data_IF_661821550309
#
_entry.id   IF_661821550309
#
_cell.length_a   1.000
_cell.length_b   1.000
_cell.length_c   1.000
_cell.angle_alpha   90.00
_cell.angle_beta   90.00
_cell.angle_gamma   90.00
#
_symmetry.space_group_name_H-M   'P 1'
#
loop_
_entity.id
_entity.type
_entity.pdbx_description
1 polymer ?
#
# COMPACT_ATOMS: atom_id res chain seq x y z
N UNK A 1 58.56 -22.28 86.58
CA UNK A 1 58.74 -20.78 86.93
C UNK A 1 57.86 -19.82 86.66
N UNK A 2 57.03 -19.60 88.23
CA UNK A 2 56.35 -17.78 88.28
C UNK A 2 54.89 -17.49 87.43
N UNK A 3 53.79 -18.16 87.77
CA UNK A 3 53.10 -17.24 88.38
C UNK A 3 52.83 -15.65 87.42
N UNK A 4 51.81 -15.73 86.91
CA UNK A 4 50.28 -14.61 87.71
C UNK A 4 49.01 -14.48 86.84
N UNK A 5 48.34 -14.90 87.53
CA UNK A 5 46.78 -14.49 87.56
C UNK A 5 46.66 -12.94 87.74
N UNK A 6 45.75 -12.31 86.86
CA UNK A 6 44.12 -12.58 87.53
C UNK A 6 43.38 -11.13 86.17
N UNK A 7 42.74 -11.38 85.94
CA UNK A 7 40.60 -11.18 86.79
C UNK A 7 39.70 -11.00 85.42
N UNK A 8 38.95 -12.19 86.03
CA UNK A 8 37.57 -12.29 85.63
C UNK A 8 36.34 -11.26 85.45
N UNK A 9 35.53 -11.08 84.23
CA UNK A 9 34.25 -10.81 84.67
C UNK A 9 33.49 -11.15 83.75
N UNK A 10 32.80 -12.51 84.05
CA UNK A 10 31.57 -12.69 83.13
C UNK A 10 30.10 -11.87 83.16
N UNK A 11 29.75 -11.70 82.07
CA UNK A 11 28.30 -11.19 81.92
C UNK A 11 27.25 -11.03 80.76
N UNK A 12 26.47 -12.54 80.95
CA UNK A 12 25.60 -13.28 80.29
C UNK A 12 25.00 -12.15 78.81
N UNK A 13 24.46 -12.90 78.06
CA UNK A 13 22.82 -12.78 77.28
C UNK A 13 22.79 -12.23 75.99
N UNK A 14 22.27 -13.00 75.25
CA UNK A 14 21.14 -13.08 74.07
C UNK A 14 20.85 -12.41 73.10
N UNK A 15 20.56 -13.00 72.05
CA UNK A 15 19.91 -13.18 70.47
C UNK A 15 19.23 -11.83 70.50
N UNK A 16 19.93 -11.23 69.70
CA UNK A 16 19.10 -9.81 68.62
C UNK A 16 18.62 -10.79 67.59
N UNK A 17 17.73 -11.07 66.99
CA UNK A 17 17.09 -10.88 65.73
C UNK A 17 17.24 -9.62 65.39
N UNK A 18 18.21 -9.50 64.29
CA UNK A 18 17.81 -7.85 62.96
C UNK A 18 16.79 -8.46 62.05
N UNK A 19 15.80 -8.03 62.70
CA UNK A 19 14.85 -7.99 61.14
C UNK A 19 15.10 -6.95 60.16
N UNK A 20 14.96 -7.48 59.06
CA UNK A 20 15.49 -6.74 57.69
C UNK A 20 14.74 -5.50 57.52
N UNK A 21 15.55 -4.78 57.73
CA UNK A 21 14.89 -3.08 57.30
C UNK A 21 13.93 -3.05 55.55
N UNK A 22 12.77 -2.86 55.82
CA UNK A 22 11.67 -3.07 54.80
C UNK A 22 12.16 -1.64 54.31
N UNK A 23 13.04 -1.60 53.16
CA UNK A 23 13.11 -0.38 52.36
C UNK A 23 12.16 -0.25 51.26
N UNK A 24 10.95 0.23 51.83
CA UNK A 24 9.65 0.55 51.11
C UNK A 24 10.26 1.95 49.91
N UNK A 25 10.86 0.99 48.84
CA UNK A 25 10.93 2.10 47.34
C UNK A 25 9.42 2.75 47.37
N UNK A 26 8.90 3.72 47.76
CA UNK A 26 7.70 4.81 47.38
C UNK A 26 8.47 4.68 46.24
N UNK A 27 7.79 4.28 45.09
CA UNK A 27 8.03 4.92 43.36
C UNK A 27 7.25 5.86 43.86
N UNK A 28 7.88 6.98 43.86
CA UNK A 28 7.37 8.31 43.38
C UNK A 28 6.29 8.50 42.39
N UNK A 29 4.94 8.25 42.09
CA UNK A 29 4.22 8.39 41.28
C UNK A 29 4.84 9.32 40.54
N UNK A 30 4.99 9.18 39.22
CA UNK A 30 5.64 9.73 38.05
C UNK A 30 4.35 10.74 37.77
N UNK A 31 4.70 12.11 37.87
CA UNK A 31 3.93 13.26 37.50
C UNK A 31 3.25 13.07 36.02
N UNK A 32 1.91 12.44 35.88
CA UNK A 32 1.34 12.03 34.81
C UNK A 32 1.49 13.30 33.96
N UNK A 33 1.78 12.90 32.46
CA UNK A 33 2.32 13.93 31.37
C UNK A 33 1.34 14.54 30.91
N UNK A 34 -0.08 13.79 30.80
CA UNK A 34 -1.00 14.52 30.79
C UNK A 34 -2.00 14.57 31.67
N UNK A 35 -3.29 14.98 31.84
CA UNK A 35 -4.92 14.59 32.46
C UNK A 35 -5.16 13.27 31.67
N UNK A 36 -5.99 12.55 32.09
CA UNK A 36 -6.50 11.36 31.54
C UNK A 36 -7.07 11.58 30.13
N UNK A 37 -6.44 10.30 29.04
CA UNK A 37 -7.40 10.87 27.79
C UNK A 37 -8.80 10.52 27.36
N UNK A 38 -9.40 11.15 27.58
CA UNK A 38 -10.76 11.15 26.58
C UNK A 38 -10.68 11.20 24.97
N UNK A 39 -10.21 10.07 24.11
CA UNK A 39 -10.05 9.93 22.95
C UNK A 39 -11.48 9.87 21.33
N UNK A 40 -11.52 10.55 20.93
CA UNK A 40 -12.32 10.22 19.57
C UNK A 40 -11.12 9.60 18.60
N UNK A 41 -11.98 7.92 18.67
CA UNK A 41 -10.78 7.19 17.89
C UNK A 41 -11.85 7.35 16.27
N UNK A 42 -10.59 7.52 15.39
CA UNK A 42 -11.65 7.86 13.69
C UNK A 42 -10.35 6.36 13.05
N UNK A 43 -11.39 5.90 12.03
CA UNK A 43 -11.13 4.77 11.18
C UNK A 43 -11.66 4.20 10.47
N UNK A 44 -11.01 3.03 9.63
CA UNK A 44 -12.25 2.08 8.96
C UNK A 44 -11.58 0.55 8.96
N UNK A 45 -10.48 0.71 8.46
CA UNK A 45 -9.55 -0.87 8.20
C UNK A 45 -8.73 -1.41 8.86
N UNK A 46 -8.41 -2.78 8.18
CA UNK A 46 -7.47 -3.65 9.46
C UNK A 46 -7.03 -2.03 10.52
N UNK A 47 -5.49 -1.68 9.55
CA UNK A 47 -4.65 -0.76 10.17
C UNK A 47 -5.31 -0.06 11.30
N UNK A 48 -6.14 0.24 11.17
CA UNK A 48 -6.84 1.19 12.44
C UNK A 48 -7.56 0.74 13.55
N UNK A 49 -7.94 -0.97 13.10
CA UNK A 49 -8.48 -2.00 14.02
C UNK A 49 -7.11 -2.40 15.01
N UNK A 50 -6.10 -2.54 14.49
CA UNK A 50 -5.12 -2.93 15.47
C UNK A 50 -4.27 -1.89 16.35
N UNK A 51 -4.19 -0.25 15.50
CA UNK A 51 -4.45 0.66 16.22
C UNK A 51 -5.03 0.78 17.83
N UNK A 52 -6.76 0.79 17.11
CA UNK A 52 -7.86 0.96 18.17
C UNK A 52 -7.28 -0.35 19.35
N UNK A 53 -7.27 -1.65 19.42
CA UNK A 53 -6.84 -2.78 20.26
C UNK A 53 -5.76 -2.65 20.92
N UNK A 54 -4.70 -1.43 20.41
CA UNK A 54 -3.64 -1.28 21.16
C UNK A 54 -3.76 -0.23 22.19
N UNK A 55 -4.93 0.59 22.32
CA UNK A 55 -5.65 1.49 22.58
C UNK A 55 -6.35 1.23 23.84
N UNK A 56 -7.29 0.14 23.49
CA UNK A 56 -8.12 -0.19 24.20
C UNK A 56 -6.85 -1.47 25.34
N UNK A 57 -6.06 -1.94 25.12
CA UNK A 57 -5.16 -2.81 25.77
C UNK A 57 -4.49 -1.65 26.69
N UNK A 58 -4.00 -0.78 26.21
CA UNK A 58 -3.14 0.54 26.88
C UNK A 58 -4.10 0.75 28.23
N UNK A 59 -5.75 1.33 27.98
CA UNK A 59 -6.41 1.72 28.49
C UNK A 59 -6.92 0.77 29.82
N UNK A 60 -6.56 -0.77 29.46
CA UNK A 60 -6.92 -1.57 30.48
C UNK A 60 -5.60 -1.75 31.51
N UNK A 61 -4.95 -1.48 30.66
CA UNK A 61 -3.24 -1.53 31.73
C UNK A 61 -3.09 0.03 32.58
N UNK A 62 -3.36 0.76 32.13
CA UNK A 62 -3.14 2.34 32.47
C UNK A 62 -4.30 3.00 32.28
N UNK A 63 -5.16 3.08 33.13
CA UNK A 63 -6.68 3.68 32.93
C UNK A 63 -6.15 5.59 33.24
N UNK A 64 -5.26 5.54 33.79
CA UNK A 64 -4.68 6.91 34.57
C UNK A 64 -4.14 8.01 33.18
N UNK A 65 -3.78 6.96 31.87
CA UNK A 65 -3.66 7.56 31.20
C UNK A 65 -4.28 7.64 30.11
N UNK A 66 -5.38 6.52 29.76
CA UNK A 66 -6.55 6.79 28.89
C UNK A 66 -7.75 6.50 29.87
N UNK A 67 -8.85 7.51 30.38
CA UNK A 67 -9.98 7.39 30.36
C UNK A 67 -11.07 6.86 29.57
N UNK A 68 -11.51 7.07 28.80
CA UNK A 68 -12.14 6.68 27.66
C UNK A 68 -11.52 7.10 26.26
N UNK A 69 -12.53 6.03 25.53
CA UNK A 69 -12.22 5.51 23.53
C UNK A 69 -13.45 5.58 23.17
N UNK A 70 -14.14 6.14 22.41
CA UNK A 70 -14.89 6.63 21.63
C UNK A 70 -14.63 6.44 19.53
N UNK A 71 -15.37 6.01 19.24
CA UNK A 71 -14.99 5.29 17.74
C UNK A 71 -15.78 5.86 16.92
N UNK A 72 -15.19 6.90 15.84
CA UNK A 72 -16.15 7.25 14.09
C UNK A 72 -15.33 6.48 13.55
N UNK A 73 -16.50 5.51 12.71
CA UNK A 73 -16.68 5.26 11.78
C UNK A 73 -17.01 5.51 9.95
N UNK A 74 -16.75 5.91 8.93
CA UNK A 74 -17.83 6.04 7.99
C UNK A 74 -19.16 4.78 8.14
N UNK A 75 -20.30 4.55 7.92
CA UNK A 75 -21.04 4.11 7.46
C UNK A 75 -20.82 2.52 6.05
N UNK A 76 -21.11 1.55 6.42
CA UNK A 76 -20.90 0.91 5.17
C UNK A 76 -21.36 1.15 3.84
N UNK A 77 -20.97 0.89 2.87
CA UNK A 77 -21.28 1.30 1.50
C UNK A 77 -21.62 0.17 1.17
N UNK A 78 -22.76 0.16 -0.04
CA UNK A 78 -23.42 -0.50 -0.72
C UNK A 78 -22.23 -1.16 -2.03
N UNK A 79 -22.11 -2.60 -2.07
CA UNK A 79 -21.44 -3.09 -2.64
C UNK A 79 -21.95 -5.14 -4.02
N UNK A 80 -21.30 -5.47 -4.09
CA UNK A 80 -21.71 -6.59 -5.31
C UNK A 80 -22.86 -6.32 -6.02
N UNK A 81 -22.52 -7.85 -7.61
CA UNK A 81 -23.83 -7.01 -8.28
C UNK A 81 -24.84 -6.55 -8.08
N UNK A 82 -25.32 -5.86 -8.24
CA UNK A 82 -26.76 -4.81 -8.05
C UNK A 82 -26.70 -4.09 -6.79
N UNK A 83 -25.20 -3.70 -6.56
CA UNK A 83 -25.40 -2.78 -4.72
C UNK A 83 -26.05 -3.45 -3.68
N UNK A 84 -26.27 -5.00 -3.80
CA UNK A 84 -27.45 -5.66 -2.38
C UNK A 84 -26.81 -5.75 -1.04
N UNK A 85 -25.49 -5.82 -1.25
CA UNK A 85 -24.22 -6.25 0.26
C UNK A 85 -23.63 -5.00 0.45
N UNK A 86 -24.18 -4.50 1.82
CA UNK A 86 -23.71 -3.49 2.86
C UNK A 86 -22.38 -3.98 3.34
N UNK A 87 -20.84 -3.45 2.66
CA UNK A 87 -19.86 -4.10 2.72
C UNK A 87 -19.41 -3.51 4.48
N UNK A 88 -19.39 -4.50 4.78
CA UNK A 88 -19.19 -4.03 6.68
C UNK A 88 -17.59 -3.49 6.76
N UNK A 89 -17.65 -2.43 7.38
CA UNK A 89 -16.39 -1.46 7.91
C UNK A 89 -15.60 -2.44 9.22
N UNK A 90 -14.35 -2.69 9.03
CA UNK A 90 -13.61 -3.80 9.80
C UNK A 90 -13.79 -3.49 10.92
N UNK A 91 -13.19 -1.98 11.20
CA UNK A 91 -13.21 -1.13 12.96
C UNK A 91 -14.58 -1.14 13.27
N UNK A 92 -15.89 -0.86 12.52
CA UNK A 92 -17.17 -0.79 13.37
C UNK A 92 -17.27 -2.11 14.16
N UNK A 93 -17.32 -3.03 12.92
CA UNK A 93 -17.04 -4.88 13.79
C UNK A 93 -16.35 -5.33 15.29
N UNK A 94 -14.86 -4.35 15.30
CA UNK A 94 -14.00 -4.45 16.34
C UNK A 94 -14.77 -3.69 17.49
N UNK A 95 -15.39 -2.22 17.50
CA UNK A 95 -15.73 -1.37 18.34
C UNK A 95 -17.05 -2.05 18.95
N UNK A 96 -17.85 -2.97 17.73
CA UNK A 96 -18.88 -3.44 18.12
C UNK A 96 -19.02 -4.56 19.60
N UNK A 97 -17.53 -5.45 19.20
CA UNK A 97 -17.28 -6.56 19.75
C UNK A 97 -16.87 -6.11 21.28
N UNK A 98 -15.81 -4.61 21.47
CA UNK A 98 -15.29 -4.29 22.54
C UNK A 98 -16.42 -3.43 23.02
N UNK A 99 -17.60 -3.32 22.86
CA UNK A 99 -18.95 -2.66 23.27
C UNK A 99 -18.40 -1.08 23.60
N UNK A 100 -17.15 -0.74 22.24
CA UNK A 100 -17.20 0.95 22.67
C UNK A 100 -18.29 1.62 21.82
N UNK A 101 -18.43 2.98 22.35
CA UNK A 101 -19.60 3.73 22.05
C UNK A 101 -19.56 4.05 20.53
N UNK A 102 -20.02 3.88 19.04
CA UNK A 102 -20.05 3.95 18.09
C UNK A 102 -20.39 5.56 16.96
N UNK A 103 -19.64 6.17 16.51
CA UNK A 103 -20.73 7.21 15.66
C UNK A 103 -20.21 7.01 14.20
N UNK A 104 -21.65 6.38 13.81
CA UNK A 104 -21.52 6.72 12.08
C UNK A 104 -21.47 7.93 11.40
N UNK A 105 -20.56 8.27 10.74
CA UNK A 105 -20.31 9.87 10.17
C UNK A 105 -19.61 9.40 8.51
N UNK A 106 -20.54 10.02 7.39
CA UNK A 106 -19.71 10.11 6.01
C UNK A 106 -19.63 11.66 6.20
N UNK A 107 -20.02 12.53 6.78
CA UNK A 107 -19.19 14.21 7.53
C UNK A 107 -19.23 14.14 8.43
N UNK A 108 -18.39 15.91 8.64
CA UNK A 108 -18.54 15.99 10.20
C UNK A 108 -19.47 17.47 10.35
N UNK A 109 -19.51 17.46 9.25
CA UNK A 109 -20.66 18.83 9.23
C UNK A 109 -21.83 18.76 9.97
N UNK A 110 -21.87 19.91 11.12
CA UNK A 110 -22.78 19.83 11.94
C UNK A 110 -23.23 18.97 13.21
N UNK A 111 -22.33 18.26 12.84
CA UNK A 111 -21.98 17.17 13.97
C UNK A 111 -20.80 17.11 15.39
N UNK A 112 -20.83 16.85 16.44
CA UNK A 112 -20.06 17.10 17.17
C UNK A 112 -19.79 15.64 18.27
N UNK A 113 -19.17 15.30 18.97
CA UNK A 113 -19.05 14.37 19.97
C UNK A 113 -20.08 14.95 21.26
N UNK A 114 -20.97 14.48 21.79
CA UNK A 114 -21.93 14.74 23.25
C UNK A 114 -20.75 14.76 24.31
N UNK A 115 -19.66 13.88 24.23
CA UNK A 115 -18.50 13.51 25.35
C UNK A 115 -17.58 14.57 24.88
N UNK A 116 -17.20 14.82 26.25
CA UNK A 116 -15.62 15.95 26.59
C UNK A 116 -14.31 14.94 26.25
N UNK A 117 -14.05 15.61 24.50
CA UNK A 117 -12.88 14.92 24.18
C UNK A 117 -11.58 15.72 24.40
N UNK A 118 -10.27 15.12 24.98
CA UNK A 118 -9.30 16.05 24.87
C UNK A 118 -8.65 15.46 23.90
N UNK A 119 -8.33 14.75 22.93
CA UNK A 119 -7.59 14.01 22.24
C UNK A 119 -7.75 13.29 20.39
N UNK A 120 -7.54 13.40 19.47
CA UNK A 120 -8.71 13.05 18.48
C UNK A 120 -7.65 11.90 18.00
N UNK A 121 -7.69 10.85 17.59
CA UNK A 121 -6.54 9.76 16.97
C UNK A 121 -7.26 9.63 15.34
N UNK A 122 -6.63 10.07 14.51
CA UNK A 122 -7.56 9.41 12.71
C UNK A 122 -6.31 8.32 12.60
N UNK A 123 -6.75 6.92 12.40
CA UNK A 123 -5.81 5.96 11.38
C UNK A 123 -6.77 5.59 10.13
N UNK A 124 -5.82 5.64 9.30
CA UNK A 124 -6.69 5.24 8.27
C UNK A 124 -8.20 5.41 7.81
N UNK A 125 -7.99 6.76 7.78
CA UNK A 125 -9.36 7.48 7.61
C UNK A 125 -9.93 8.04 7.20
N UNK A 126 -10.71 8.58 5.67
CA UNK A 126 -11.27 9.14 4.49
C UNK A 126 -11.65 10.35 5.05
N UNK A 127 -11.83 10.61 6.25
CA UNK A 127 -12.83 12.21 6.48
C UNK A 127 -11.34 13.38 6.71
N UNK A 128 -11.79 14.18 6.52
CA UNK A 128 -10.67 15.11 7.07
C UNK A 128 -11.55 15.56 8.43
N UNK A 129 -10.72 15.86 9.57
CA UNK A 129 -11.59 16.13 10.89
C UNK A 129 -11.09 17.62 11.03
N UNK A 130 -12.37 18.35 10.87
CA UNK A 130 -11.85 19.90 10.41
C UNK A 130 -11.24 20.76 11.81
N UNK A 131 -11.28 21.76 11.72
CA UNK A 131 -10.68 22.50 13.03
C UNK A 131 -11.10 22.70 14.28
N UNK A 132 -12.74 23.11 13.70
CA UNK A 132 -13.77 22.73 15.19
C UNK A 132 -13.49 22.03 15.89
N UNK A 133 -13.58 20.69 15.71
CA UNK A 133 -13.17 19.53 16.22
C UNK A 133 -11.62 19.46 16.80
N UNK A 134 -11.08 19.51 16.25
CA UNK A 134 -9.29 19.45 16.89
C UNK A 134 -9.15 20.82 17.59
N UNK A 135 -10.13 21.90 17.62
CA UNK A 135 -9.92 22.80 18.52
C UNK A 135 -10.69 22.37 20.07
N UNK A 136 -11.71 21.46 20.33
CA UNK A 136 -12.40 20.68 20.97
C UNK A 136 -11.18 20.06 22.47
N UNK A 137 -10.59 19.40 21.31
CA UNK A 137 -9.38 18.14 21.58
C UNK A 137 -8.18 19.87 21.95
N UNK A 138 -7.91 19.38 23.56
CA UNK A 138 -7.19 19.88 24.45
C UNK A 138 -5.38 19.56 23.83
N UNK A 139 -5.22 18.18 23.58
CA UNK A 139 -3.87 18.05 22.92
C UNK A 139 -4.33 17.84 21.13
N UNK A 140 -5.09 18.29 20.78
CA UNK A 140 -5.64 18.35 19.14
C UNK A 140 -5.60 16.87 18.68
N UNK A 141 -4.99 16.51 17.67
CA UNK A 141 -5.34 15.20 17.30
C UNK A 141 -3.79 14.85 16.34
N UNK A 142 -3.73 13.45 16.26
CA UNK A 142 -2.63 12.35 15.88
C UNK A 142 -2.81 11.81 14.80
N UNK A 143 -2.03 11.20 13.97
CA UNK A 143 -2.08 10.07 12.99
C UNK A 143 -1.14 9.41 12.97
N UNK A 144 -1.44 8.33 12.88
CA UNK A 144 0.59 7.41 12.23
C UNK A 144 0.10 6.72 10.55
N UNK A 145 0.70 7.26 10.02
CA UNK A 145 1.27 6.79 8.94
C UNK A 145 2.15 5.78 8.41
N UNK A 146 1.89 4.96 7.60
CA UNK A 146 2.58 3.91 7.37
C UNK A 146 3.74 4.22 6.42
N UNK A 147 4.33 5.49 6.25
CA UNK A 147 5.61 5.61 5.60
C UNK A 147 6.78 6.82 6.04
N UNK A 148 7.85 6.68 5.80
CA UNK A 148 8.82 7.51 6.18
C UNK A 148 8.37 8.59 5.58
N UNK A 149 7.24 9.90 6.36
CA UNK A 149 7.29 11.31 6.35
C UNK A 149 8.42 12.09 5.84
N UNK A 150 8.82 13.15 5.14
CA UNK A 150 7.75 13.01 4.25
C UNK A 150 7.64 12.56 2.72
N UNK A 151 8.36 11.46 2.24
CA UNK A 151 7.78 10.37 1.73
C UNK A 151 6.72 9.53 1.50
N UNK A 152 6.01 9.50 0.67
CA UNK A 152 4.44 8.84 0.04
C UNK A 152 3.61 9.18 1.29
N UNK A 153 3.33 10.69 1.27
CA UNK A 153 2.47 11.35 1.51
C UNK A 153 0.85 10.86 0.58
N UNK A 154 -0.35 10.63 1.82
CA UNK A 154 -1.53 10.39 0.55
C UNK A 154 -2.52 9.12 1.46
N UNK A 155 -3.06 8.84 0.99
CA UNK A 155 -4.14 7.74 1.03
C UNK A 155 -3.88 6.30 0.92
N UNK A 156 -2.28 6.04 0.01
CA UNK A 156 -2.04 4.42 -0.56
C UNK A 156 -0.57 4.13 -0.47
N UNK A 157 0.13 4.54 0.94
CA UNK A 157 1.51 4.54 0.65
C UNK A 157 2.26 3.09 0.72
N UNK A 158 1.70 2.29 1.32
CA UNK A 158 2.20 0.77 0.98
C UNK A 158 2.39 0.16 -0.48
N UNK A 159 1.14 0.47 -1.43
CA UNK A 159 1.47 0.23 -2.49
C UNK A 159 2.35 1.11 -3.46
N UNK A 160 2.09 2.50 -3.64
CA UNK A 160 3.04 2.76 -3.98
C UNK A 160 5.02 2.85 -3.69
N UNK A 161 4.77 2.55 -2.24
CA UNK A 161 6.39 2.07 -1.94
C UNK A 161 6.66 0.43 -2.65
N UNK A 162 5.95 -0.17 -2.77
CA UNK A 162 6.46 -1.26 -3.42
C UNK A 162 6.37 -0.83 -4.91
N UNK A 163 5.62 -0.20 -5.59
CA UNK A 163 5.15 -0.34 -7.00
C UNK A 163 6.61 0.55 -7.37
N UNK A 164 7.51 1.80 -6.76
CA UNK A 164 8.56 2.35 -6.18
C UNK A 164 9.78 1.49 -6.31
N UNK A 165 9.35 0.62 -6.20
CA UNK A 165 10.80 -0.65 -5.53
C UNK A 165 11.63 -0.50 -4.17
N UNK A 166 11.00 0.33 -3.34
CA UNK A 166 11.28 0.89 -2.09
C UNK A 166 11.78 -0.11 -1.58
N UNK A 167 13.24 -0.44 -0.82
CA UNK A 167 14.19 -1.78 0.05
C UNK A 167 13.52 -1.00 1.18
N UNK A 168 13.04 0.33 1.75
CA UNK A 168 12.63 -0.03 3.27
C UNK A 168 11.71 1.00 3.17
N UNK A 169 10.67 0.88 4.11
CA UNK A 169 9.73 2.12 4.64
C UNK A 169 9.62 2.20 5.64
N UNK A 170 8.62 2.89 6.24
CA UNK A 170 8.75 3.21 7.98
C UNK A 170 7.46 3.42 8.43
N UNK A 171 7.14 3.92 9.77
CA UNK A 171 6.27 4.51 10.22
C UNK A 171 6.36 5.88 10.56
N UNK A 172 5.36 6.76 10.41
CA UNK A 172 5.28 8.05 11.45
C UNK A 172 4.10 8.41 11.91
N UNK A 173 4.61 8.25 13.91
CA UNK A 173 3.58 8.99 14.53
C UNK A 173 3.21 10.35 14.08
N UNK A 174 2.44 11.14 13.54
CA UNK A 174 2.47 12.77 13.55
C UNK A 174 1.03 13.32 14.28
N UNK A 175 1.08 15.07 14.58
CA UNK A 175 -0.30 15.69 14.47
C UNK A 175 -0.91 15.34 13.29
N UNK A 176 -2.54 15.74 13.58
CA UNK A 176 -3.22 16.32 12.25
C UNK A 176 -2.63 17.38 12.19
N UNK A 177 -3.12 17.82 10.50
CA UNK A 177 -2.81 19.36 10.39
C UNK A 177 -4.30 19.84 9.88
N UNK A 178 -4.47 21.11 10.15
CA UNK A 178 -5.70 21.59 9.64
C UNK A 178 -6.45 21.35 8.29
N UNK A 179 -5.35 21.79 7.41
CA UNK A 179 -5.89 21.96 5.95
C UNK A 179 -5.57 20.41 5.24
N UNK A 180 -4.46 19.85 5.23
CA UNK A 180 -3.86 18.77 4.36
C UNK A 180 -3.48 17.31 5.11
N UNK A 181 -3.48 16.85 4.54
CA UNK A 181 -3.73 14.92 5.25
C UNK A 181 -1.83 14.86 5.19
N UNK A 182 -1.32 14.26 6.05
CA UNK A 182 0.23 13.75 6.24
C UNK A 182 1.17 15.07 6.41
N UNK A 183 0.86 16.11 6.80
CA UNK A 183 1.30 17.58 7.09
C UNK A 183 1.72 17.71 8.59
N UNK A 184 1.25 16.94 9.35
CA UNK A 184 1.54 17.24 10.85
C UNK A 184 2.91 17.23 11.15
N UNK A 185 2.98 17.63 12.37
CA UNK A 185 4.19 17.63 12.75
C UNK A 185 4.68 16.79 13.45
N UNK A 186 5.96 15.72 12.69
CA UNK A 186 6.69 14.31 13.41
C UNK A 186 6.74 14.23 14.47
N UNK A 187 5.98 13.89 15.63
CA UNK A 187 5.94 13.34 16.67
C UNK A 187 7.22 12.05 16.99
N UNK A 188 7.18 11.26 16.24
CA UNK A 188 8.04 9.80 16.55
C UNK A 188 8.21 9.30 14.70
N UNK A 189 9.13 8.52 14.86
CA UNK A 189 9.47 7.84 13.11
C UNK A 189 10.27 6.56 13.03
N UNK A 190 9.94 5.70 12.33
CA UNK A 190 11.12 4.78 12.56
C UNK A 190 12.51 5.17 12.33
N UNK A 191 13.74 5.03 12.89
CA UNK A 191 14.83 5.34 12.55
C UNK A 191 15.47 5.07 11.30
N UNK A 192 16.27 5.57 10.36
CA UNK A 192 16.76 5.74 9.80
C UNK A 192 17.65 3.85 9.41
N UNK A 193 17.92 3.34 8.35
CA UNK A 193 16.70 3.38 7.03
C UNK A 193 15.26 3.09 7.10
N UNK A 194 15.08 2.40 8.13
CA UNK A 194 13.33 2.16 7.82
C UNK A 194 13.17 0.90 8.68
N UNK A 195 12.00 0.04 7.92
CA UNK A 195 11.70 -1.28 7.98
C UNK A 195 11.99 -1.71 6.76
N UNK A 196 12.69 -2.80 6.70
CA UNK A 196 13.53 -3.28 5.53
C UNK A 196 11.75 -4.10 4.49
N UNK A 197 12.00 -4.27 3.53
CA UNK A 197 10.95 -4.97 2.75
C UNK A 197 11.26 -5.75 2.08
N UNK A 198 10.89 -6.98 2.56
CA UNK A 198 11.38 -8.41 1.75
C UNK A 198 11.23 -8.22 0.37
N UNK A 199 12.18 -9.39 -0.52
CA UNK A 199 11.85 -9.33 -2.08
C UNK A 199 10.27 -9.70 -2.08
N UNK A 200 9.79 -9.26 -3.42
CA UNK A 200 8.61 -9.88 -4.18
C UNK A 200 7.78 -9.81 -2.73
N UNK A 201 7.92 -8.70 -1.89
CA UNK A 201 6.71 -8.32 -0.80
C UNK A 201 5.27 -8.35 -1.89
N UNK A 202 4.14 -8.79 -1.05
CA UNK A 202 2.85 -7.95 -1.22
C UNK A 202 2.57 -6.84 -0.48
N UNK A 203 1.44 -6.48 -1.07
CA UNK A 203 0.79 -5.07 -0.01
C UNK A 203 0.63 -5.77 1.10
N UNK A 204 -0.26 -7.17 1.02
CA UNK A 204 -0.61 -7.37 2.38
C UNK A 204 0.76 -7.72 3.46
N UNK A 205 1.23 -8.42 2.93
CA UNK A 205 2.52 -8.52 3.64
C UNK A 205 3.57 -7.51 4.35
N UNK A 206 3.77 -6.72 3.57
CA UNK A 206 4.26 -5.05 3.95
C UNK A 206 2.83 -4.90 5.30
N UNK A 207 1.49 -4.63 4.35
CA UNK A 207 0.96 -4.38 6.29
C UNK A 207 1.12 -5.25 7.28
N UNK A 208 1.00 -6.06 6.86
CA UNK A 208 1.50 -7.20 8.27
C UNK A 208 2.60 -6.89 8.85
N UNK A 209 3.95 -6.42 8.21
CA UNK A 209 4.75 -6.18 8.91
C UNK A 209 4.97 -4.62 9.52
N UNK A 210 4.09 -3.37 8.69
CA UNK A 210 4.32 -2.27 9.67
C UNK A 210 3.04 -1.97 10.39
N UNK A 211 2.13 -2.67 10.56
CA UNK A 211 0.98 -2.52 11.41
C UNK A 211 1.00 -2.59 12.86
N UNK A 212 1.61 -3.86 13.07
CA UNK A 212 1.61 -3.77 14.61
C UNK A 212 3.14 -3.03 15.22
N UNK A 213 3.84 -2.24 14.35
CA UNK A 213 4.89 -1.05 14.65
C UNK A 213 4.46 0.03 15.15
N UNK A 214 3.04 0.28 14.18
CA UNK A 214 2.52 1.73 14.04
C UNK A 214 1.13 1.47 15.13
N UNK A 215 0.89 0.38 15.16
CA UNK A 215 0.18 0.22 16.79
C UNK A 215 0.53 0.62 18.37
N UNK A 216 2.22 0.04 18.49
CA UNK A 216 3.32 0.18 18.99
C UNK A 216 3.82 2.03 19.19
N UNK A 217 3.71 2.48 18.19
CA UNK A 217 4.34 3.79 18.12
C UNK A 217 3.48 4.63 18.69
N UNK A 218 2.20 4.22 18.49
CA UNK A 218 0.97 4.98 18.64
C UNK A 218 1.15 5.28 20.37
N UNK A 219 0.93 3.94 21.29
CA UNK A 219 1.04 3.63 22.42
C UNK A 219 2.24 4.01 23.31
N UNK A 220 3.49 3.96 22.78
CA UNK A 220 5.12 4.41 23.37
C UNK A 220 4.46 5.90 23.19
N UNK A 221 4.28 6.84 21.96
CA UNK A 221 3.93 7.67 21.86
C UNK A 221 2.82 8.53 22.91
N UNK A 222 2.09 8.10 23.41
CA UNK A 222 0.82 8.60 24.61
C UNK A 222 1.78 8.33 25.82
N UNK A 223 2.54 7.03 26.35
CA UNK A 223 2.81 7.07 27.10
C UNK A 223 4.03 8.52 27.46
N UNK A 224 4.80 8.35 26.77
CA UNK A 224 5.52 9.25 26.51
C UNK A 224 5.64 10.93 26.60
N UNK A 225 4.07 10.94 26.46
CA UNK A 225 3.27 12.27 26.43
C UNK A 225 3.82 13.19 25.32
N UNK A 226 3.80 12.52 23.94
CA UNK A 226 4.41 13.03 22.85
C UNK A 226 3.42 14.20 22.56
N UNK A 227 2.22 13.95 22.59
CA UNK A 227 0.94 14.94 22.65
C UNK A 227 0.40 16.24 23.23
N UNK A 228 1.46 16.53 24.02
CA UNK A 228 1.63 17.32 24.99
C UNK A 228 2.39 18.44 24.41
N UNK A 229 1.95 19.64 24.23
CA UNK A 229 2.50 20.83 24.07
C UNK A 229 3.71 21.21 25.13
N UNK A 230 4.59 21.50 24.52
CA UNK A 230 5.24 22.20 23.42
C UNK A 230 5.96 20.80 22.72
N UNK A 231 5.29 20.74 21.28
CA UNK A 231 5.49 19.93 20.20
C UNK A 231 6.92 19.92 19.56
N UNK A 232 7.62 18.88 19.48
CA UNK A 232 8.77 18.84 19.03
C UNK A 232 9.10 17.82 17.51
N UNK A 233 9.21 18.84 16.27
CA UNK A 233 9.32 17.89 15.20
C UNK A 233 11.12 17.30 15.20
N UNK A 234 10.08 15.57 15.04
CA UNK A 234 11.53 14.82 14.94
C UNK A 234 11.66 14.37 13.73
N UNK A 235 11.01 14.67 12.99
CA UNK A 235 10.80 14.10 11.57
C UNK A 235 12.27 14.07 10.91
N UNK A 236 12.58 13.08 9.86
CA UNK A 236 13.71 12.85 9.08
C UNK A 236 13.36 14.57 8.04
N UNK A 237 14.40 14.63 7.27
CA UNK A 237 14.69 16.26 6.66
C UNK A 237 15.66 15.18 5.83
N UNK A 238 14.61 15.14 4.48
CA UNK A 238 15.65 15.09 3.07
C UNK A 238 16.50 16.10 2.44
N UNK A 239 17.27 16.26 2.46
CA UNK A 239 18.61 17.23 1.57
C UNK A 239 19.20 16.72 0.16
N UNK A 240 19.06 17.57 -0.62
CA UNK A 240 19.86 17.34 -1.81
C UNK A 240 19.19 16.60 -2.86
N UNK A 241 19.70 15.81 -3.39
CA UNK A 241 19.15 14.52 -4.51
C UNK A 241 17.98 13.51 -3.36
N UNK A 242 18.03 13.36 -2.25
CA UNK A 242 17.13 12.89 -1.11
C UNK A 242 15.37 13.40 -1.72
N UNK A 243 15.54 14.62 -1.92
CA UNK A 243 14.15 15.48 -1.84
C UNK A 243 13.47 15.03 -3.35
N UNK A 244 14.58 15.41 -4.46
CA UNK A 244 13.83 14.58 -5.47
C UNK A 244 13.58 13.23 -5.99
N UNK A 245 13.99 12.09 -4.58
CA UNK A 245 13.37 11.01 -4.64
C UNK A 245 11.91 11.02 -4.08
N UNK A 246 11.69 11.86 -3.51
CA UNK A 246 9.84 12.10 -2.41
C UNK A 246 9.21 11.35 -3.97
N UNK A 247 8.41 10.79 -2.96
CA UNK A 247 7.04 10.10 -3.75
C UNK A 247 5.75 10.87 -2.90
N UNK A 248 4.74 10.93 -3.87
CA UNK A 248 3.39 11.22 -3.38
C UNK A 248 2.56 9.51 -3.63
N UNK A 249 1.75 9.66 -2.69
CA UNK A 249 0.84 8.10 -2.56
C UNK A 249 -0.21 8.70 -2.64
N UNK A 250 -0.63 8.88 -3.93
CA UNK A 250 -2.00 8.84 -4.40
C UNK A 250 -3.52 8.10 -4.48
N UNK A 251 -4.59 7.97 -3.99
CA UNK A 251 -5.77 7.09 -4.41
C UNK A 251 -5.35 6.08 -5.34
N UNK A 252 -5.46 5.20 -5.26
CA UNK A 252 -5.75 3.85 -6.60
C UNK A 252 -6.88 4.11 -7.12
N UNK A 253 -7.07 3.90 -8.01
CA UNK A 253 -8.39 4.02 -9.38
C UNK A 253 -8.51 2.61 -10.19
N UNK A 254 -9.38 2.56 -10.48
CA UNK A 254 -9.80 1.14 -11.43
C UNK A 254 -8.44 1.14 -12.78
N UNK A 255 -8.38 2.34 -12.77
CA UNK A 255 -7.45 2.55 -14.27
C UNK A 255 -6.02 2.07 -14.14
N UNK A 256 -5.43 2.23 -12.54
CA UNK A 256 -4.03 1.80 -11.98
C UNK A 256 -4.07 0.11 -12.56
N UNK A 257 -4.86 -0.46 -12.42
CA UNK A 257 -4.85 -1.62 -12.61
C UNK A 257 -4.98 -2.33 -14.02
N UNK A 258 -5.03 -0.88 -15.54
CA UNK A 258 -5.18 -1.65 -16.50
C UNK A 258 -3.70 -1.54 -17.18
N UNK A 259 -3.52 -2.49 -17.59
CA UNK A 259 -1.98 -2.76 -18.32
C UNK A 259 -1.88 -2.23 -19.50
N UNK A 260 -0.68 -1.87 -19.01
CA UNK A 260 -0.27 -0.46 -20.53
C UNK A 260 1.10 -1.09 -20.88
N UNK A 261 0.77 -2.01 -22.18
CA UNK A 261 2.02 -2.21 -23.01
C UNK A 261 2.78 -1.52 -23.57
N UNK A 262 2.42 -0.59 -23.36
CA UNK A 262 3.25 0.66 -24.44
C UNK A 262 4.49 0.56 -23.39
N UNK A 263 4.23 0.79 -21.95
CA UNK A 263 5.15 1.64 -20.95
C UNK A 263 5.73 0.33 -20.10
N UNK A 264 5.19 -0.57 -19.83
CA UNK A 264 5.33 -1.34 -18.94
C UNK A 264 6.17 -2.48 -19.20
N UNK A 265 7.10 -3.16 -18.90
CA UNK A 265 8.18 -4.42 -18.69
C UNK A 265 7.19 -5.44 -18.64
N UNK A 266 7.87 -6.62 -18.39
CA UNK A 266 7.42 -7.66 -17.83
C UNK A 266 7.68 -7.52 -16.17
N UNK A 267 8.45 -7.12 -15.58
CA UNK A 267 8.44 -7.10 -14.14
C UNK A 267 7.82 -5.83 -13.76
N UNK A 268 7.33 -4.93 -14.53
CA UNK A 268 6.60 -4.11 -14.17
C UNK A 268 5.14 -4.59 -14.36
N UNK A 269 4.41 -5.03 -15.05
CA UNK A 269 3.20 -6.29 -14.71
C UNK A 269 3.48 -6.95 -13.77
N UNK A 270 4.04 -7.90 -13.30
CA UNK A 270 3.92 -8.79 -12.52
C UNK A 270 4.00 -8.48 -10.99
N UNK A 271 4.72 -6.74 -10.69
CA UNK A 271 5.01 -6.19 -9.80
C UNK A 271 3.64 -5.53 -9.62
N UNK A 272 2.97 -5.07 -10.72
CA UNK A 272 1.72 -4.31 -10.21
C UNK A 272 0.83 -5.48 -9.70
N UNK A 273 0.76 -6.70 -10.59
CA UNK A 273 -0.38 -7.90 -10.19
C UNK A 273 -0.11 -8.15 -8.70
N UNK A 274 1.23 -8.09 -8.52
CA UNK A 274 1.40 -8.61 -6.64
C UNK A 274 0.84 -7.75 -5.99
N UNK A 275 1.07 -6.14 -6.49
CA UNK A 275 0.85 -5.03 -5.66
C UNK A 275 -0.69 -4.59 -5.71
N UNK A 276 -1.15 -4.54 -7.02
CA UNK A 276 -2.42 -4.01 -7.25
C UNK A 276 -3.84 -5.21 -7.16
N UNK A 277 -3.24 -6.18 -6.79
CA UNK A 277 -3.93 -7.21 -7.52
C UNK A 277 -4.01 -7.82 -8.83
N UNK A 278 -5.83 -8.17 -9.26
CA UNK A 278 -5.76 -8.44 -10.78
C UNK A 278 -5.37 -7.31 -11.38
N UNK A 279 -4.98 -7.61 -12.53
CA UNK A 279 -4.66 -6.50 -13.61
C UNK A 279 -5.63 -6.64 -14.76
N UNK A 280 -6.49 -6.09 -15.55
CA UNK A 280 -7.48 -5.81 -16.70
C UNK A 280 -6.70 -5.52 -17.59
N UNK A 281 -6.80 -5.83 -19.23
CA UNK A 281 -6.81 -5.23 -20.20
C UNK A 281 -8.10 -5.56 -21.10
N UNK A 282 -8.18 -4.94 -22.09
CA UNK A 282 -9.59 -5.13 -23.17
C UNK A 282 -9.05 -5.36 -24.37
N UNK A 283 -9.64 -6.75 -24.88
CA UNK A 283 -8.86 -6.98 -25.82
C UNK A 283 -10.19 -6.85 -27.21
N UNK A 284 -9.74 -6.41 -28.28
CA UNK A 284 -10.64 -6.74 -29.46
C UNK A 284 -10.68 -7.88 -29.97
N UNK A 285 -12.05 -8.97 -30.36
CA UNK A 285 -11.99 -10.03 -30.85
C UNK A 285 -11.80 -9.83 -32.59
N UNK A 286 -11.23 -10.65 -32.35
CA UNK A 286 -11.16 -10.36 -34.28
C UNK A 286 -12.06 -10.18 -35.35
N UNK A 287 -12.91 -11.13 -35.22
CA UNK A 287 -14.27 -11.31 -36.35
C UNK A 287 -15.01 -10.45 -35.85
N UNK A 288 -15.88 -10.10 -34.84
CA UNK A 288 -17.18 -8.94 -34.73
C UNK A 288 -16.39 -7.89 -34.19
N UNK A 289 -15.30 -7.71 -34.14
CA UNK A 289 -14.60 -6.17 -33.35
C UNK A 289 -15.24 -6.20 -32.32
N UNK A 290 -15.56 -7.21 -31.39
CA UNK A 290 -16.39 -6.89 -30.31
C UNK A 290 -14.99 -6.42 -29.38
N UNK A 291 -15.16 -5.71 -28.06
CA UNK A 291 -14.51 -5.45 -27.25
C UNK A 291 -15.05 -6.13 -25.82
N UNK A 292 -13.67 -7.09 -25.62
CA UNK A 292 -14.26 -7.09 -24.17
C UNK A 292 -12.53 -7.63 -22.92
N UNK A 293 -13.36 -7.12 -21.90
CA UNK A 293 -12.63 -7.25 -20.46
C UNK A 293 -11.87 -8.21 -20.63
N UNK A 294 -10.48 -8.71 -20.05
CA UNK A 294 -9.43 -10.24 -19.75
C UNK A 294 -9.04 -9.91 -18.63
N UNK A 295 -8.92 -10.71 -17.77
CA UNK A 295 -7.50 -10.58 -15.97
C UNK A 295 -6.69 -11.63 -16.80
N UNK A 296 -5.52 -10.99 -17.12
CA UNK A 296 -4.48 -12.31 -17.45
C UNK A 296 -3.96 -12.56 -15.80
N UNK A 297 -4.39 -13.96 -15.44
CA UNK A 297 -3.97 -14.76 -14.39
C UNK A 297 -2.66 -15.80 -14.07
N UNK A 298 -2.01 -15.17 -12.97
CA UNK A 298 -0.94 -15.81 -12.18
C UNK A 298 0.03 -15.70 -13.46
N UNK A 299 0.46 -14.87 -13.26
CA UNK A 299 1.47 -14.10 -15.01
C UNK A 299 3.13 -14.10 -14.25
N UNK A 300 3.85 -14.59 -14.71
CA UNK A 300 5.04 -14.64 -14.51
C UNK A 300 6.24 -14.33 -15.63
N UNK A 301 7.37 -13.77 -14.91
CA UNK A 301 8.28 -13.31 -15.65
C UNK A 301 9.19 -14.66 -16.09
N UNK A 302 9.68 -14.76 -16.94
CA UNK A 302 10.22 -16.10 -17.50
C UNK A 302 11.29 -15.65 -18.29
N UNK A 303 12.49 -16.34 -18.45
CA UNK A 303 13.56 -16.10 -20.23
C UNK A 303 12.67 -16.77 -20.56
N UNK A 304 13.20 -15.27 -22.14
CA UNK A 304 12.49 -15.66 -23.26
C UNK A 304 12.89 -16.94 -24.09
N UNK A 305 12.09 -18.03 -24.71
CA UNK A 305 11.96 -18.87 -25.28
C UNK A 305 12.88 -18.62 -26.24
N UNK A 306 13.93 -19.58 -26.76
CA UNK A 306 14.81 -19.49 -27.92
C UNK A 306 14.55 -19.10 -29.42
N UNK A 307 12.95 -19.78 -29.47
CA UNK A 307 12.54 -19.15 -30.50
C UNK A 307 11.61 -18.48 -30.95
N UNK A 308 11.19 -17.93 -29.53
CA UNK A 308 10.49 -16.58 -29.18
C UNK A 308 11.77 -15.52 -29.84
N UNK A 309 12.73 -15.14 -29.15
CA UNK A 309 13.98 -14.55 -29.15
C UNK A 309 14.54 -14.56 -30.53
N UNK A 310 14.62 -15.97 -30.96
CA UNK A 310 15.03 -15.37 -32.72
C UNK A 310 14.10 -15.21 -33.75
N UNK A 311 12.75 -15.47 -33.33
CA UNK A 311 11.15 -14.73 -33.86
C UNK A 311 11.50 -13.47 -33.73
N UNK A 312 11.65 -12.68 -32.65
CA UNK A 312 12.16 -11.00 -32.31
C UNK A 312 12.77 -10.02 -33.06
N UNK A 313 14.31 -11.21 -32.86
CA UNK A 313 15.38 -10.45 -34.16
C UNK A 313 15.07 -10.29 -35.38
N UNK A 314 14.18 -11.58 -36.00
CA UNK A 314 13.65 -12.03 -37.54
C UNK A 314 12.60 -10.51 -37.78
N UNK A 315 11.81 -10.48 -36.85
CA UNK A 315 10.79 -9.50 -36.89
C UNK A 315 11.30 -8.07 -36.83
N UNK A 316 12.13 -7.57 -35.72
CA UNK A 316 12.97 -6.51 -36.13
C UNK A 316 13.72 -6.15 -37.43
N UNK A 317 14.59 -7.02 -37.83
CA UNK A 317 15.26 -7.15 -39.42
C UNK A 317 14.07 -6.62 -40.63
N UNK A 318 12.68 -7.56 -40.14
CA UNK A 318 11.47 -7.55 -41.01
C UNK A 318 11.27 -5.96 -40.99
N UNK A 319 11.09 -5.09 -39.97
CA UNK A 319 10.42 -3.94 -39.51
C UNK A 319 11.68 -3.22 -40.01
N UNK A 320 12.88 -3.01 -40.24
CA UNK A 320 14.20 -2.18 -40.63
C UNK A 320 14.12 -2.82 -41.94
N UNK A 321 13.43 -3.36 -42.70
CA UNK A 321 13.87 -3.83 -43.94
C UNK A 321 15.02 -4.68 -44.39
N UNK A 322 15.58 -5.23 -43.77
CA UNK A 322 16.91 -6.07 -43.71
C UNK A 322 16.30 -7.44 -44.14
N UNK A 323 15.27 -8.13 -44.16
CA UNK A 323 14.94 -9.06 -44.32
C UNK A 323 13.42 -8.74 -45.05
N UNK A 324 13.45 -9.46 -45.61
CA UNK A 324 12.13 -10.13 -46.57
C UNK A 324 10.99 -11.03 -46.07
N UNK A 325 9.68 -10.44 -46.13
CA UNK A 325 8.28 -11.13 -45.84
C UNK A 325 8.67 -12.86 -46.13
N UNK A 326 9.24 -13.36 -47.87
CA UNK A 326 9.54 -14.50 -48.44
C UNK A 326 10.48 -15.27 -47.70
N UNK A 327 11.08 -14.89 -47.04
CA UNK A 327 12.60 -15.04 -46.33
C UNK A 327 11.68 -15.60 -45.12
N UNK A 328 10.73 -15.26 -44.32
CA UNK A 328 10.51 -15.69 -43.35
C UNK A 328 10.37 -17.37 -42.73
N UNK A 329 10.57 -17.81 -41.52
CA UNK A 329 10.01 -18.95 -41.69
C UNK A 329 8.61 -19.39 -41.59
N UNK A 330 8.01 -20.23 -41.78
CA UNK A 330 6.56 -20.11 -42.03
C UNK A 330 6.16 -20.29 -40.79
N UNK A 331 6.95 -21.02 -39.63
CA UNK A 331 6.07 -20.45 -38.25
C UNK A 331 5.91 -19.03 -37.67
N UNK A 332 6.89 -18.02 -38.30
CA UNK A 332 7.03 -17.03 -37.91
C UNK A 332 6.00 -16.37 -38.43
N UNK A 333 5.60 -16.61 -39.60
CA UNK A 333 4.26 -15.96 -40.70
C UNK A 333 2.69 -16.30 -39.69
N UNK A 334 2.80 -17.38 -38.59
CA UNK A 334 1.44 -17.80 -38.42
C UNK A 334 1.61 -17.16 -37.31
N UNK A 335 2.43 -16.54 -36.05
CA UNK A 335 2.50 -15.73 -35.19
C UNK A 335 0.96 -15.04 -35.20
N UNK A 336 0.36 -15.14 -33.83
CA UNK A 336 -0.65 -14.51 -33.81
C UNK A 336 -0.92 -13.57 -33.05
N UNK A 337 -1.28 -12.54 -33.10
CA UNK A 337 -1.35 -11.03 -32.32
C UNK A 337 -3.06 -10.74 -31.83
N UNK A 338 -2.52 -9.82 -30.91
CA UNK A 338 -4.07 -9.66 -29.76
C UNK A 338 -4.08 -8.34 -30.12
N UNK A 339 -5.20 -7.59 -30.51
CA UNK A 339 -5.48 -6.13 -30.63
C UNK A 339 -6.08 -5.71 -28.86
N UNK A 340 -4.60 -5.00 -28.38
CA UNK A 340 -5.54 -4.30 -26.46
C UNK A 340 -5.78 -2.98 -26.92
N UNK A 341 -6.41 -2.90 -26.15
CA UNK A 341 -6.85 -1.10 -25.64
C UNK A 341 -6.33 -0.72 -24.50
N UNK A 342 -5.83 0.66 -24.83
CA UNK A 342 -5.60 1.44 -23.62
C UNK A 342 -6.37 2.61 -23.51
N UNK A 343 -7.35 2.87 -22.19
CA UNK A 343 -8.25 3.96 -22.33
C UNK A 343 -7.31 4.75 -21.50
N UNK A 344 -6.74 5.98 -21.57
CA UNK A 344 -6.62 6.85 -20.99
C UNK A 344 -7.83 7.25 -19.63
N UNK A 345 -7.09 7.86 -18.42
CA UNK A 345 -7.64 8.18 -17.08
C UNK A 345 -8.52 9.92 -17.82
N UNK A 346 -9.86 9.67 -16.88
CA UNK A 346 -10.31 10.74 -16.81
C UNK A 346 -11.27 11.48 -18.30
N UNK A 347 -11.43 12.76 -18.84
CA UNK A 347 -12.59 12.90 -19.98
C UNK A 347 -12.13 12.11 -21.36
N UNK A 348 -10.37 12.27 -21.31
CA UNK A 348 -9.86 12.03 -22.67
C UNK A 348 -10.42 10.85 -23.11
N UNK A 349 -10.51 9.63 -22.02
CA UNK A 349 -11.00 8.53 -22.01
C UNK A 349 -12.59 7.99 -22.43
N UNK A 350 -13.34 9.05 -22.72
CA UNK A 350 -14.45 8.84 -23.24
C UNK A 350 -14.54 8.94 -24.50
N UNK A 351 -13.59 9.46 -25.71
CA UNK A 351 -13.60 9.23 -26.69
C UNK A 351 -12.49 8.32 -27.09
N UNK A 352 -13.23 7.12 -28.00
CA UNK A 352 -12.27 5.75 -28.50
C UNK A 352 -11.05 7.07 -29.69
N UNK A 353 -11.07 8.03 -30.05
CA UNK A 353 -9.99 8.68 -30.71
C UNK A 353 -8.77 8.24 -30.00
N UNK A 354 -8.84 9.20 -28.73
CA UNK A 354 -7.63 9.14 -27.70
C UNK A 354 -7.35 7.41 -27.11
N UNK A 355 -7.83 6.47 -27.60
CA UNK A 355 -7.39 5.02 -27.46
C UNK A 355 -6.12 4.61 -27.83
N UNK A 356 -4.74 4.03 -27.03
CA UNK A 356 -4.05 3.27 -27.50
C UNK A 356 -4.70 2.00 -28.12
N UNK A 357 -4.14 1.65 -29.10
CA UNK A 357 -4.01 0.15 -29.97
C UNK A 357 -2.91 -0.14 -29.78
N UNK A 358 -2.82 -1.21 -29.29
CA UNK A 358 -1.36 -2.33 -29.27
C UNK A 358 -1.50 -3.49 -29.91
N UNK A 359 -1.53 -3.91 -30.85
CA UNK A 359 -1.23 -5.74 -31.38
C UNK A 359 0.09 -6.09 -30.96
N UNK A 360 -0.10 -6.53 -29.49
CA UNK A 360 0.78 -7.75 -29.04
C UNK A 360 0.90 -9.26 -29.29
N UNK A 361 2.35 -9.44 -30.27
CA UNK A 361 2.35 -10.96 -30.29
C UNK A 361 1.86 -12.06 -28.72
N UNK A 362 1.51 -12.88 -29.58
CA UNK A 362 1.81 -13.84 -28.32
C UNK A 362 1.81 -15.30 -28.84
N UNK A 363 2.35 -16.60 -28.17
CA UNK A 363 3.10 -17.54 -28.48
C UNK A 363 2.48 -18.67 -27.55
N UNK A 364 1.99 -19.83 -27.88
CA UNK A 364 1.35 -20.56 -27.09
C UNK A 364 2.45 -21.78 -26.26
N UNK A 365 2.08 -22.17 -25.57
CA UNK A 365 3.04 -23.17 -25.00
C UNK A 365 2.91 -24.30 -25.29
N UNK A 366 4.20 -24.94 -25.79
CA UNK A 366 4.52 -25.85 -26.91
C UNK A 366 3.37 -27.14 -25.85
N UNK A 367 3.79 -27.24 -24.89
CA UNK A 367 3.40 -28.32 -23.41
C UNK A 367 2.31 -27.54 -22.60
N UNK A 368 0.88 -27.52 -22.69
CA UNK A 368 0.11 -26.97 -21.71
C UNK A 368 -1.12 -25.69 -22.49
N UNK A 369 -1.39 -25.50 -21.43
CA UNK A 369 -2.61 -24.60 -21.61
C UNK A 369 -2.00 -22.72 -21.68
N UNK A 370 -0.39 -22.49 -21.54
CA UNK A 370 -0.34 -20.79 -21.25
C UNK A 370 0.01 -20.74 -22.80
N UNK A 371 0.53 -19.28 -22.57
CA UNK A 371 0.61 -18.91 -23.55
C UNK A 371 2.33 -17.76 -22.85
N UNK A 372 3.14 -17.22 -23.94
CA UNK A 372 3.97 -16.30 -23.63
C UNK A 372 3.34 -15.37 -24.26
N UNK A 373 4.38 -14.24 -24.00
CA UNK A 373 4.03 -12.81 -24.53
C UNK A 373 5.19 -11.87 -23.80
N UNK A 374 5.73 -12.05 -25.37
CA UNK A 374 6.88 -10.79 -25.66
C UNK A 374 6.35 -9.46 -25.17
N UNK A 375 7.07 -8.87 -24.32
CA UNK A 375 6.80 -7.11 -23.92
C UNK A 375 7.87 -6.16 -24.66
N UNK A 376 7.31 -5.45 -24.68
CA UNK A 376 8.25 -3.93 -25.63
C UNK A 376 9.02 -3.64 -25.04
N UNK A 377 8.93 -3.25 -23.66
CA UNK A 377 9.48 -2.99 -22.65
C UNK A 377 10.69 -3.85 -21.60
N UNK A 378 10.83 -4.98 -22.44
CA UNK A 378 11.81 -6.16 -22.02
C UNK A 378 10.99 -7.40 -21.06
N UNK A 379 12.07 -8.11 -21.13
CA UNK A 379 11.05 -9.56 -20.20
C UNK A 379 10.31 -10.10 -21.44
N UNK A 380 9.39 -11.58 -21.18
CA UNK A 380 8.39 -12.49 -21.44
C UNK A 380 7.44 -12.98 -20.82
N UNK A 381 6.62 -12.48 -20.51
CA UNK A 381 5.42 -12.85 -19.93
C UNK A 381 4.76 -14.05 -19.99
N UNK A 382 4.95 -15.02 -18.97
CA UNK A 382 4.17 -16.55 -19.09
C UNK A 382 2.93 -16.29 -18.44
N UNK A 383 2.01 -16.74 -19.14
CA UNK A 383 0.69 -16.74 -18.42
C UNK A 383 -0.26 -17.63 -18.66
N UNK A 384 -0.59 -18.70 -17.88
CA UNK A 384 -1.22 -19.82 -17.47
C UNK A 384 -2.96 -19.44 -18.28
N UNK A 385 -3.26 -18.57 -17.40
CA UNK A 385 -4.89 -18.49 -17.49
C UNK A 385 -5.09 -17.26 -17.64
N UNK A 386 -6.41 -17.10 -18.55
CA UNK A 386 -7.40 -15.73 -18.74
C UNK A 386 -8.86 -15.85 -18.35
N UNK A 387 -9.50 -14.54 -17.95
CA UNK A 387 -10.47 -15.00 -17.71
C UNK A 387 -10.70 -13.43 -18.09
N UNK A 388 -11.91 -14.00 -19.06
CA UNK A 388 -12.92 -13.30 -19.67
C UNK A 388 -14.15 -12.61 -19.05
N UNK A 389 -14.38 -11.37 -19.02
CA UNK A 389 -15.25 -10.93 -18.23
C UNK A 389 -16.62 -11.74 -18.65
N UNK A 390 -17.57 -11.69 -17.65
CA UNK A 390 -18.45 -12.78 -17.76
C UNK A 390 -18.41 -14.10 -17.69
N UNK A 391 -17.36 -14.70 -17.71
CA UNK A 391 -16.53 -16.07 -17.88
C UNK A 391 -16.07 -16.67 -16.45
N UNK A 392 -15.81 -17.79 -16.62
CA UNK A 392 -14.68 -19.01 -15.87
C UNK A 392 -13.25 -18.46 -16.51
N UNK A 393 -12.49 -18.48 -15.48
CA UNK A 393 -10.87 -18.68 -15.87
C UNK A 393 -10.91 -19.51 -16.73
N UNK A 394 -9.99 -20.15 -18.15
CA UNK A 394 -9.22 -20.79 -18.68
C UNK A 394 -8.28 -20.70 -19.04
N UNK A 395 -7.19 -22.07 -19.38
CA UNK A 395 -6.74 -22.30 -19.81
C UNK A 395 -5.90 -20.96 -21.06
N UNK A 396 -5.03 -20.06 -21.26
CA UNK A 396 -4.89 -18.68 -21.84
C UNK A 396 -5.00 -19.08 -23.03
N UNK A 397 -4.02 -20.49 -23.90
CA UNK A 397 -4.15 -21.01 -25.19
C UNK A 397 -5.48 -20.63 -25.26
N UNK A 398 -6.63 -21.16 -24.89
CA UNK A 398 -7.92 -21.51 -25.58
C UNK A 398 -8.64 -20.32 -25.30
N UNK A 399 -8.80 -19.32 -24.01
CA UNK A 399 -9.46 -18.06 -23.75
C UNK A 399 -8.89 -16.91 -25.16
N UNK A 400 -7.80 -17.14 -24.89
CA UNK A 400 -7.48 -16.02 -26.72
C UNK A 400 -7.87 -16.20 -27.44
N UNK A 401 -8.09 -17.58 -27.99
CA UNK A 401 -7.90 -17.88 -29.18
C UNK A 401 -9.09 -17.35 -30.65
N UNK A 402 -9.69 -16.71 -29.63
CA UNK A 402 -11.30 -16.06 -30.47
C UNK A 402 -10.77 -14.51 -30.68
N UNK A 403 -9.29 -13.93 -30.45
CA UNK A 403 -8.67 -12.96 -30.14
C UNK A 403 -8.18 -12.84 -30.87
N UNK A 404 -6.83 -14.23 -31.22
CA UNK A 404 -5.78 -13.78 -31.97
C UNK A 404 -6.18 -13.54 -33.42
N UNK A 405 -5.16 -12.71 -34.08
CA UNK A 405 -5.13 -13.33 -35.62
C UNK A 405 -3.72 -12.80 -36.18
N UNK A 406 -3.75 -13.46 -37.66
CA UNK A 406 -2.31 -13.07 -38.53
C UNK A 406 -2.08 -11.79 -38.28
N UNK A 407 -0.74 -11.31 -38.43
CA UNK A 407 -0.74 -9.74 -38.71
C UNK A 407 -1.35 -9.61 -40.43
N UNK A 408 -2.43 -8.70 -40.22
CA UNK A 408 -3.03 -8.18 -41.38
C UNK A 408 -1.92 -7.04 -41.83
N UNK A 409 -1.23 -7.34 -43.34
CA UNK A 409 -0.45 -6.55 -43.98
C UNK A 409 -0.80 -5.37 -44.20
N UNK A 410 -2.50 -5.00 -44.72
CA UNK A 410 -2.98 -4.64 -45.25
C UNK A 410 -3.92 -3.04 -44.60
N UNK A 411 -4.33 -3.17 -43.39
CA UNK A 411 -5.23 -3.14 -42.70
C UNK A 411 -5.06 -2.16 -41.37
N UNK A 412 -3.96 -1.87 -41.27
CA UNK A 412 -3.55 -0.89 -39.74
C UNK A 412 -4.21 0.03 -39.83
N UNK A 413 -4.80 0.89 -39.68
CA UNK A 413 -5.42 2.06 -38.52
C UNK A 413 -4.41 2.67 -37.81
N UNK A 414 -3.89 3.77 -38.88
CA UNK A 414 -3.15 5.08 -38.47
C UNK A 414 -2.20 4.24 -37.05
N UNK A 415 -0.49 4.67 -37.42
CA UNK A 415 0.40 5.26 -36.57
C UNK A 415 1.19 4.04 -35.84
N UNK A 416 1.55 3.64 -36.69
CA UNK A 416 2.55 2.44 -36.35
C UNK A 416 4.20 3.15 -35.91
N UNK A 417 4.39 3.33 -34.67
CA UNK A 417 5.50 3.00 -34.41
C UNK A 417 5.86 1.75 -33.99
N UNK A 418 6.55 0.88 -34.75
CA UNK A 418 6.55 -0.03 -34.77
C UNK A 418 7.12 -1.05 -33.31
N UNK A 419 6.72 -2.09 -33.47
CA UNK A 419 6.37 -3.16 -31.46
C UNK A 419 7.81 -3.02 -30.98
N UNK A 420 8.88 -2.97 -32.22
CA UNK A 420 10.26 -3.32 -31.20
C UNK A 420 10.91 -2.16 -32.68
N UNK A 421 10.55 -1.00 -32.92
CA UNK A 421 10.95 -0.05 -33.38
C UNK A 421 12.01 0.72 -32.50
N UNK A 422 13.21 1.21 -32.69
CA UNK A 422 14.18 2.05 -32.03
C UNK A 422 13.64 3.13 -31.26
N UNK A 423 14.10 3.02 -30.00
CA UNK A 423 13.91 3.89 -28.70
C UNK A 423 14.36 5.69 -29.20
N UNK A 424 12.81 6.21 -29.23
CA UNK A 424 12.87 7.13 -29.43
C UNK A 424 11.25 8.10 -29.11
N UNK A 425 11.05 8.82 -28.33
CA UNK A 425 10.49 10.17 -28.08
C UNK A 425 8.92 9.64 -27.51
N UNK A 426 9.20 9.59 -26.18
CA UNK A 426 7.99 10.21 -25.65
C UNK A 426 8.27 10.66 -23.80
N UNK A 427 9.27 11.31 -24.00
CA UNK A 427 9.39 12.36 -22.87
C UNK A 427 9.09 14.06 -23.35
N UNK A 428 8.24 13.65 -23.68
CA UNK A 428 7.27 15.08 -24.52
C UNK A 428 5.98 15.32 -23.66
N UNK A 429 5.50 14.72 -22.65
CA UNK A 429 3.93 14.82 -22.13
C UNK A 429 4.09 14.46 -20.29
N UNK A 430 5.20 14.66 -19.63
CA UNK A 430 5.69 14.77 -18.71
C UNK A 430 6.18 15.63 -17.36
N UNK A 431 5.87 16.78 -18.25
CA UNK A 431 6.04 18.49 -17.37
C UNK A 431 4.98 19.32 -16.85
N UNK A 432 3.88 18.60 -16.72
CA UNK A 432 2.81 19.69 -17.05
C UNK A 432 1.47 18.81 -15.22
N UNK A 433 2.38 18.34 -14.57
CA UNK A 433 1.36 17.84 -13.25
C UNK A 433 2.93 17.91 -12.09
N UNK A 434 3.22 18.66 -11.48
CA UNK A 434 4.41 19.46 -10.51
C UNK A 434 3.63 20.36 -9.97
N UNK A 435 2.53 20.60 -9.34
CA UNK A 435 1.94 21.53 -8.05
C UNK A 435 1.53 20.77 -7.44
#
# INVERSE_FOLDING_TARGET
MKWLAVRSAALARARLLRRPTCRSYSAAAATPASDPLRILFCGSDSFSCAALNALVTEKERNPGLIESLDVVVRPGKLSGRGMKEIRQVPLKMLAEDMKLPIHERDTFTGWQPEIDINLIIAVSFGLFVPPRLLNLAKYGGLNVHPSLLPDFRGPAPLQHTLLQRRTHTGVTLQTLHHKTFDHGTVLSQTPLPGIPIPENCTTQELHDIVTPLAADMLVDGLRRGLHVPPLKDVGWKPEGEEVEKLCHAPKLTKHDRQINWAEWSADDIVLRQRVLGPLWCEAVHHEDKKVMRMFLEHMQVVEMPEHIEAWEERYRERENGSLAMEDLPQGDREVKWVTWLWKPEGPEGKDPENWGQFAVPYFPEETGGAIFIPVMNGGCLRVPAIKVEGSRAKAAKKAIADFGQNEDVESSPTKKKGFFGDGAVLAGLLTSFLI
#
